data_IF_801037606745
#
_entry.id   IF_801037606745
#
_cell.length_a   1.000
_cell.length_b   1.000
_cell.length_c   1.000
_cell.angle_alpha   90.00
_cell.angle_beta   90.00
_cell.angle_gamma   90.00
#
_symmetry.space_group_name_H-M   'P 1'
#
loop_
_entity.id
_entity.type
_entity.pdbx_description
1 polymer ?
#
# COMPACT_ATOMS: atom_id res chain seq x y z
N UNK A 1 -57.86 60.44 -16.73
CA UNK A 1 -57.01 60.53 -16.05
C UNK A 1 -56.89 58.97 -15.41
N UNK A 2 -56.44 57.46 -16.10
CA UNK A 2 -55.58 56.85 -15.32
C UNK A 2 -55.16 55.89 -16.58
N UNK A 3 -53.89 55.99 -16.34
CA UNK A 3 -53.28 54.88 -17.12
C UNK A 3 -52.60 53.32 -16.85
N UNK A 4 -53.22 52.17 -17.48
CA UNK A 4 -52.03 50.90 -17.85
C UNK A 4 -52.57 49.85 -16.54
N UNK A 5 -51.89 48.64 -16.70
CA UNK A 5 -51.03 48.05 -17.38
C UNK A 5 -51.43 46.48 -17.06
N UNK A 6 -51.07 46.28 -18.77
CA UNK A 6 -50.88 44.60 -19.61
C UNK A 6 -50.18 44.01 -18.66
N UNK A 7 -49.73 42.71 -18.08
CA UNK A 7 -48.49 41.94 -17.74
C UNK A 7 -48.97 40.47 -18.21
N UNK A 8 -47.96 40.27 -18.64
CA UNK A 8 -47.54 38.99 -20.04
C UNK A 8 -47.05 38.07 -18.73
N UNK A 9 -47.21 36.49 -18.87
CA UNK A 9 -46.34 35.50 -19.07
C UNK A 9 -45.42 35.29 -17.51
N UNK A 10 -45.56 33.99 -16.98
CA UNK A 10 -44.60 32.71 -17.30
C UNK A 10 -45.46 30.85 -16.86
N UNK A 11 -45.34 30.61 -17.48
CA UNK A 11 -45.76 28.98 -17.07
C UNK A 11 -44.42 28.16 -17.40
N UNK A 12 -44.07 28.13 -15.98
CA UNK A 12 -42.69 27.11 -15.32
C UNK A 12 -43.11 25.85 -15.87
N UNK A 13 -42.34 25.38 -16.94
CA UNK A 13 -42.73 23.62 -17.29
C UNK A 13 -41.83 23.01 -15.88
N UNK A 14 -42.08 22.26 -15.41
CA UNK A 14 -41.53 21.62 -14.21
C UNK A 14 -40.90 19.80 -14.90
N UNK A 15 -39.83 20.05 -15.08
CA UNK A 15 -39.22 19.27 -15.65
C UNK A 15 -38.98 17.68 -14.35
N UNK A 16 -39.20 16.70 -14.86
CA UNK A 16 -39.22 15.66 -13.45
C UNK A 16 -37.49 15.81 -13.22
N UNK A 17 -37.67 15.93 -11.55
CA UNK A 17 -36.26 15.84 -11.17
C UNK A 17 -35.68 14.25 -11.30
N UNK A 18 -34.23 14.59 -12.38
CA UNK A 18 -33.22 12.89 -12.12
C UNK A 18 -32.79 12.99 -10.99
N UNK A 19 -33.66 11.86 -10.16
CA UNK A 19 -32.80 10.72 -9.30
C UNK A 19 -31.46 10.37 -9.70
N UNK A 20 -30.32 11.23 -8.99
CA UNK A 20 -29.13 10.45 -9.16
C UNK A 20 -29.00 9.23 -8.28
N UNK A 21 -28.63 7.84 -9.14
CA UNK A 21 -28.57 6.28 -8.21
C UNK A 21 -27.38 7.62 -7.08
N UNK A 22 -27.88 6.81 -5.87
CA UNK A 22 -26.84 6.73 -5.43
C UNK A 22 -25.70 5.64 -5.64
N UNK A 23 -24.79 6.30 -5.36
CA UNK A 23 -23.16 4.89 -6.01
C UNK A 23 -23.49 4.32 -5.25
N UNK A 24 -23.89 2.78 -5.14
CA UNK A 24 -23.70 1.78 -4.09
C UNK A 24 -22.23 1.75 -3.96
N UNK A 25 -21.66 2.11 -3.00
CA UNK A 25 -20.11 2.08 -2.45
C UNK A 25 -19.97 0.46 -2.72
N UNK A 26 -18.54 0.36 -3.50
CA UNK A 26 -18.40 -1.30 -3.48
C UNK A 26 -18.27 -1.90 -2.43
N UNK A 27 -18.52 -2.77 -2.55
CA UNK A 27 -18.50 -3.69 -1.68
C UNK A 27 -16.98 -4.10 -1.03
N UNK A 28 -16.03 -3.27 -1.26
CA UNK A 28 -15.26 -3.43 -0.92
C UNK A 28 -14.76 -2.11 0.14
N UNK A 29 -15.84 -0.88 -0.10
CA UNK A 29 -15.78 0.26 0.53
C UNK A 29 -15.62 0.07 2.27
N UNK A 30 -14.74 -0.78 2.92
CA UNK A 30 -15.49 -1.03 4.21
C UNK A 30 -14.80 0.45 4.94
N UNK A 31 -15.51 0.43 6.55
CA UNK A 31 -14.81 1.53 7.22
C UNK A 31 -13.59 1.65 7.67
N UNK A 32 -13.22 2.54 7.66
CA UNK A 32 -11.54 2.43 7.75
C UNK A 32 -11.26 1.98 9.59
N UNK A 33 -10.54 1.02 10.03
CA UNK A 33 -10.21 0.72 11.15
C UNK A 33 -9.70 2.53 11.99
N UNK A 34 -10.54 2.34 13.22
CA UNK A 34 -10.28 3.70 14.09
C UNK A 34 -8.77 4.02 14.30
N UNK A 35 -7.65 3.03 14.30
CA UNK A 35 -6.62 3.05 14.57
C UNK A 35 -5.69 3.42 13.44
N UNK A 36 -6.30 3.89 12.15
CA UNK A 36 -5.90 4.52 11.01
C UNK A 36 -5.81 6.08 10.76
N UNK A 37 -5.29 6.85 10.36
CA UNK A 37 -5.31 7.66 9.77
C UNK A 37 -5.53 7.91 8.40
N UNK A 38 -6.27 8.66 7.70
CA UNK A 38 -6.98 8.79 6.32
C UNK A 38 -6.06 10.08 5.63
N UNK A 39 -5.12 9.89 4.65
CA UNK A 39 -5.00 11.11 4.21
C UNK A 39 -4.55 10.62 2.29
N UNK A 40 -5.31 10.80 1.83
CA UNK A 40 -5.66 10.14 0.13
C UNK A 40 -4.71 11.11 -0.49
N UNK A 41 -4.35 10.31 -1.10
CA UNK A 41 -3.41 10.14 -2.36
C UNK A 41 -4.20 10.28 -3.90
N UNK A 42 -3.89 10.94 -5.00
CA UNK A 42 -4.95 11.00 -6.72
C UNK A 42 -4.52 10.31 -7.32
N UNK A 43 -3.55 8.98 -6.61
CA UNK A 43 -2.95 8.02 -7.06
C UNK A 43 -3.28 6.80 -7.24
N UNK A 44 -4.15 6.76 -7.95
CA UNK A 44 -5.40 5.50 -7.71
C UNK A 44 -6.35 5.29 -9.08
N UNK A 45 -6.42 3.87 -9.15
CA UNK A 45 -7.40 3.06 -10.60
C UNK A 45 -8.56 2.29 -9.56
N UNK A 46 -9.69 1.93 -11.18
CA UNK A 46 -9.98 0.55 -10.49
C UNK A 46 -9.67 -0.52 -10.21
N UNK A 47 -10.04 -1.42 -9.78
CA UNK A 47 -9.07 -2.87 -9.24
C UNK A 47 -10.06 -3.55 -10.48
N UNK A 48 -10.60 -3.37 -11.71
CA UNK A 48 -11.47 -3.61 -12.70
C UNK A 48 -11.64 -5.66 -12.37
N UNK A 49 -12.24 -5.04 -11.42
CA UNK A 49 -13.37 -6.65 -11.32
C UNK A 49 -12.63 -7.62 -10.11
N UNK A 50 -11.14 -6.75 -9.40
CA UNK A 50 -9.99 -8.39 -8.99
C UNK A 50 -10.73 -8.22 -7.41
N UNK A 51 -10.67 -9.41 -6.74
CA UNK A 51 -10.86 -9.54 -5.93
C UNK A 51 -9.71 -9.23 -5.19
N UNK A 52 -9.39 -8.80 -3.86
CA UNK A 52 -8.04 -8.07 -3.21
C UNK A 52 -7.77 -10.28 -2.60
N UNK A 53 -6.56 -10.33 -3.07
CA UNK A 53 -6.41 -11.72 -2.26
C UNK A 53 -4.78 -11.87 -2.15
N UNK A 54 -3.96 -10.88 -1.96
CA UNK A 54 -2.28 -10.43 -1.75
C UNK A 54 -1.91 -9.18 -0.65
N UNK A 55 -1.28 -9.31 -0.19
CA UNK A 55 -0.78 -7.99 0.57
C UNK A 55 0.85 -7.90 0.34
N UNK A 56 1.59 -7.17 -0.26
CA UNK A 56 2.97 -6.76 -1.20
C UNK A 56 3.20 -5.53 0.19
N UNK A 57 4.28 -6.39 1.11
CA UNK A 57 5.33 -5.47 1.79
C UNK A 57 7.06 -4.36 0.93
N UNK A 58 6.62 -3.35 0.74
CA UNK A 58 7.83 -2.13 0.94
C UNK A 58 8.39 -1.52 1.88
N UNK A 59 9.44 -1.10 1.48
CA UNK A 59 9.81 0.21 2.16
C UNK A 59 10.05 1.42 1.77
N UNK A 60 9.87 2.39 2.45
CA UNK A 60 9.87 3.94 1.44
C UNK A 60 11.32 4.16 0.68
N UNK A 61 12.48 3.51 1.24
CA UNK A 61 13.93 4.39 0.96
C UNK A 61 13.62 5.66 1.78
N UNK A 62 13.08 5.62 2.65
CA UNK A 62 12.93 6.95 3.06
C UNK A 62 13.27 7.68 5.02
N UNK A 63 13.38 8.65 5.35
CA UNK A 63 13.13 9.29 6.74
C UNK A 63 11.98 9.06 7.13
N UNK A 64 10.99 10.09 7.12
CA UNK A 64 9.96 10.52 7.98
C UNK A 64 8.85 9.99 7.36
N UNK A 65 7.74 9.20 7.99
CA UNK A 65 6.14 8.88 7.47
C UNK A 65 5.67 9.97 6.38
N UNK A 66 5.79 11.43 7.38
CA UNK A 66 5.11 12.22 6.47
C UNK A 66 5.64 12.96 5.03
N UNK A 67 7.04 12.56 4.96
CA UNK A 67 7.60 12.66 3.71
C UNK A 67 7.22 11.87 2.73
N UNK A 68 6.70 10.45 2.80
CA UNK A 68 6.26 9.74 2.05
C UNK A 68 4.75 9.86 1.89
N UNK A 69 3.89 10.26 2.84
CA UNK A 69 2.49 9.97 3.06
C UNK A 69 2.69 12.07 1.82
N UNK A 70 3.27 12.92 2.05
CA UNK A 70 3.27 14.16 1.45
C UNK A 70 3.95 13.93 0.15
N UNK A 71 5.13 12.62 -0.74
CA UNK A 71 5.12 12.18 -1.73
C UNK A 71 4.29 11.77 -2.86
N UNK A 72 3.56 10.87 -1.96
CA UNK A 72 2.38 10.29 -3.01
C UNK A 72 1.05 11.03 -3.16
N UNK A 73 1.14 12.64 -2.11
CA UNK A 73 -0.21 13.09 -2.37
C UNK A 73 0.63 14.25 -3.73
N UNK A 74 1.68 14.66 -3.85
CA UNK A 74 1.99 15.21 -5.05
C UNK A 74 1.29 14.71 -6.33
N UNK A 75 1.01 15.52 -7.00
CA UNK A 75 0.42 15.13 -8.32
C UNK A 75 1.31 14.88 -9.60
N UNK A 76 2.60 14.96 -9.17
CA UNK A 76 3.72 14.60 -9.82
C UNK A 76 4.45 13.45 -10.13
N UNK A 77 4.23 12.72 -8.76
CA UNK A 77 4.38 11.59 -7.98
C UNK A 77 4.47 9.96 -8.45
N UNK A 78 3.39 10.20 -9.22
CA UNK A 78 2.60 8.64 -10.38
C UNK A 78 2.69 7.54 -9.27
N UNK A 79 2.55 7.25 -8.11
CA UNK A 79 3.18 6.42 -7.29
C UNK A 79 2.23 6.63 -5.87
N UNK A 80 2.19 5.36 -5.32
CA UNK A 80 1.21 5.34 -4.21
C UNK A 80 0.98 3.87 -3.23
N UNK A 81 1.23 3.76 -2.23
CA UNK A 81 0.84 2.24 -1.43
C UNK A 81 -0.54 2.75 -0.75
N UNK A 82 -1.06 1.20 -0.34
CA UNK A 82 -3.19 1.65 0.48
C UNK A 82 -2.56 2.16 1.64
N UNK A 83 -1.59 1.88 2.50
CA UNK A 83 -0.68 1.89 3.51
C UNK A 83 0.30 2.35 4.22
N UNK A 84 0.73 3.10 4.72
CA UNK A 84 2.21 3.60 5.21
C UNK A 84 2.19 3.98 6.51
N UNK A 85 2.92 2.84 6.77
CA UNK A 85 3.41 2.47 8.26
C UNK A 85 4.79 3.07 8.84
N UNK A 86 4.64 4.12 9.93
CA UNK A 86 5.84 4.61 10.66
C UNK A 86 6.78 3.90 11.46
N UNK A 87 8.16 4.38 11.60
CA UNK A 87 8.87 3.86 12.73
C UNK A 87 8.31 3.81 14.12
N UNK A 88 7.02 4.40 14.49
CA UNK A 88 6.81 4.27 15.81
C UNK A 88 5.57 3.20 15.79
N UNK A 89 5.30 2.98 14.53
CA UNK A 89 3.63 1.67 14.63
C UNK A 89 2.31 2.70 13.95
N UNK A 90 2.59 4.00 13.99
CA UNK A 90 1.33 4.93 12.86
C UNK A 90 1.12 4.15 12.18
N UNK A 91 -0.19 4.34 11.51
CA UNK A 91 -0.68 4.02 10.17
C UNK A 91 -1.47 5.11 9.68
N UNK A 92 -0.87 5.65 8.38
CA UNK A 92 -1.80 6.39 7.71
C UNK A 92 -2.51 5.04 6.32
N UNK A 93 -3.66 5.42 5.62
CA UNK A 93 -4.18 4.82 4.80
C UNK A 93 -4.24 6.20 3.77
N UNK A 94 -3.47 5.85 2.27
CA UNK A 94 -3.59 7.02 1.30
C UNK A 94 -4.80 6.28 0.53
N UNK A 95 -4.95 5.32 0.36
CA UNK A 95 -5.93 4.83 -0.85
C UNK A 95 -7.01 3.69 -0.52
N UNK A 96 -8.30 4.08 -0.67
CA UNK A 96 -9.23 3.03 -0.28
C UNK A 96 -8.74 1.84 -0.81
N UNK A 97 -9.66 0.92 -0.16
CA UNK A 97 -9.36 -0.79 -0.44
C UNK A 97 -10.14 -1.17 -1.54
N UNK A 98 -11.30 -0.46 -2.30
CA UNK A 98 -11.34 -0.73 -3.21
C UNK A 98 -11.32 0.20 -4.57
N UNK A 99 -10.27 1.14 -4.35
CA UNK A 99 -9.46 1.17 -5.43
C UNK A 99 -8.12 0.42 -5.68
N UNK A 100 -7.64 0.31 -6.60
CA UNK A 100 -5.89 -0.03 -6.84
C UNK A 100 -5.02 1.40 -6.30
N UNK A 101 -4.32 0.90 -5.18
CA UNK A 101 -2.87 1.84 -4.88
C UNK A 101 -1.69 1.78 -6.42
N UNK A 102 -1.42 2.45 -6.72
CA UNK A 102 -0.30 2.45 -7.85
C UNK A 102 1.67 2.14 -6.97
N UNK A 103 1.20 0.67 -6.83
CA UNK A 103 2.99 0.50 -5.37
C UNK A 103 3.69 -0.64 -6.51
N UNK A 104 2.83 -1.88 -6.80
CA UNK A 104 3.85 -2.81 -7.40
C UNK A 104 4.69 -2.39 -8.99
N UNK A 105 3.68 -1.40 -9.85
CA UNK A 105 4.02 -1.44 -11.23
C UNK A 105 4.25 -2.92 -11.94
N UNK A 106 5.02 -2.81 -12.92
CA UNK A 106 5.64 -3.96 -13.40
C UNK A 106 5.70 -5.33 -12.85
N UNK A 107 4.80 -6.13 -12.50
CA UNK A 107 4.77 -6.93 -11.63
C UNK A 107 3.50 -8.30 -12.38
N UNK A 108 4.38 -9.78 -11.61
CA UNK A 108 3.86 -11.16 -11.35
C UNK A 108 3.72 -11.64 -10.30
N UNK A 109 2.46 -12.05 -9.40
CA UNK A 109 2.51 -13.03 -8.85
C UNK A 109 1.74 -14.37 -8.68
N UNK A 110 2.39 -15.93 -8.06
CA UNK A 110 1.08 -16.82 -8.64
C UNK A 110 0.80 -17.15 -10.07
N UNK A 111 1.90 -16.38 -11.22
CA UNK A 111 1.24 -16.78 -13.10
C UNK A 111 0.38 -15.11 -12.93
N UNK A 112 -0.16 -14.59 -12.36
CA UNK A 112 -1.17 -13.31 -12.87
C UNK A 112 -0.31 -11.65 -12.82
N UNK A 113 -0.34 -11.70 -13.39
CA UNK A 113 0.31 -9.66 -14.17
C UNK A 113 -0.49 -8.72 -13.29
N UNK A 114 0.01 -7.89 -13.15
CA UNK A 114 -1.05 -6.69 -12.59
C UNK A 114 -1.27 -6.57 -11.01
N UNK A 115 -0.28 -7.10 -10.44
CA UNK A 115 -0.61 -7.42 -8.99
C UNK A 115 -0.96 -5.90 -8.38
N UNK A 116 -1.54 -4.78 -8.69
CA UNK A 116 -2.01 -3.36 -7.90
C UNK A 116 -3.44 -3.89 -8.16
N UNK A 117 -3.95 -4.71 -9.35
CA UNK A 117 -5.22 -4.65 -9.26
C UNK A 117 -6.15 -5.74 -8.34
N UNK A 118 -5.15 -6.40 -7.83
CA UNK A 118 -5.34 -7.53 -6.62
C UNK A 118 -5.03 -7.78 -5.17
N UNK A 119 -4.06 -6.57 -4.89
CA UNK A 119 -3.26 -6.65 -3.80
C UNK A 119 -3.26 -5.52 -3.03
N UNK A 120 -2.70 -5.67 -1.51
CA UNK A 120 -3.17 -4.17 -0.75
C UNK A 120 -1.46 -3.79 -0.66
N UNK A 121 -0.97 -2.80 -1.17
CA UNK A 121 0.53 -2.28 -0.74
C UNK A 121 0.50 -1.81 0.26
N UNK A 122 1.72 -2.37 1.51
CA UNK A 122 1.75 -1.32 2.55
C UNK A 122 3.41 -0.90 2.31
N UNK A 123 3.81 0.26 2.76
CA UNK A 123 4.94 0.95 2.53
C UNK A 123 5.35 1.36 3.79
N UNK A 124 6.67 0.80 4.34
CA UNK A 124 7.31 0.75 5.64
C UNK A 124 8.40 2.03 5.67
N UNK A 125 8.54 2.63 6.78
CA UNK A 125 9.38 3.58 6.94
C UNK A 125 11.00 2.95 7.12
N UNK A 126 11.40 2.92 6.21
CA UNK A 126 12.94 2.55 6.69
C UNK A 126 13.88 3.15 5.20
N UNK A 127 15.22 3.02 5.73
CA UNK A 127 15.78 4.07 4.81
C UNK A 127 16.62 2.19 3.54
N UNK A 128 16.10 1.01 3.78
CA UNK A 128 16.57 0.28 2.54
C UNK A 128 18.29 -0.15 3.29
N UNK A 129 18.70 -0.56 1.90
CA UNK A 129 20.47 -0.83 2.21
C UNK A 129 20.82 0.78 2.52
N UNK A 130 21.52 0.41 3.01
CA UNK A 130 23.06 1.14 3.78
C UNK A 130 24.20 0.61 3.24
N UNK A 131 25.04 1.72 2.90
CA UNK A 131 26.38 1.88 3.03
C UNK A 131 27.47 2.00 4.07
N UNK A 132 28.54 1.62 4.30
CA UNK A 132 29.74 1.82 5.06
C UNK A 132 30.82 2.63 4.55
N UNK A 133 30.75 3.77 5.37
CA UNK A 133 32.03 4.96 4.53
C UNK A 133 32.86 5.43 5.70
N UNK A 134 34.14 4.84 5.75
CA UNK A 134 34.80 5.68 6.86
C UNK A 134 34.48 5.05 8.29
N UNK A 135 33.91 3.43 8.33
CA UNK A 135 33.60 3.05 9.51
C UNK A 135 32.04 4.02 10.34
N UNK A 136 31.45 4.57 9.01
CA UNK A 136 30.16 5.07 9.66
C UNK A 136 29.48 4.71 8.42
N UNK A 137 27.62 4.05 8.70
CA UNK A 137 26.69 3.63 8.07
C UNK A 137 26.42 5.51 7.30
N UNK A 138 26.26 5.45 6.26
CA UNK A 138 25.37 6.29 5.61
C UNK A 138 23.75 5.43 4.15
N UNK A 139 22.97 6.57 4.35
CA UNK A 139 21.96 6.06 3.46
C UNK A 139 22.13 5.74 2.20
N UNK A 140 21.02 5.25 1.39
CA UNK A 140 21.51 5.66 -0.19
C UNK A 140 21.68 6.69 -1.10
N UNK A 141 20.91 7.58 -0.38
CA UNK A 141 21.23 9.09 -0.77
C UNK A 141 22.32 9.80 -0.15
N UNK A 142 22.70 9.32 0.88
CA UNK A 142 24.09 9.52 1.07
C UNK A 142 24.47 10.81 2.08
N UNK A 143 22.72 10.97 3.14
CA UNK A 143 22.70 11.32 5.09
C UNK A 143 23.76 10.35 5.43
N UNK A 144 24.15 10.67 6.57
CA UNK A 144 24.34 9.42 7.69
C UNK A 144 23.28 9.30 8.48
N UNK A 145 23.66 7.92 8.31
CA UNK A 145 22.70 7.06 9.20
C UNK A 145 22.59 7.08 10.80
N UNK A 146 21.59 7.64 11.28
CA UNK A 146 21.97 7.62 12.94
C UNK A 146 20.66 6.40 13.90
N UNK A 147 20.60 5.81 13.01
CA UNK A 147 19.79 4.58 14.11
C UNK A 147 19.98 3.49 14.36
N UNK A 148 19.70 2.20 14.84
CA UNK A 148 20.24 0.93 15.47
C UNK A 148 21.35 0.54 14.60
N UNK A 149 22.00 -0.35 15.28
CA UNK A 149 23.09 -1.29 14.51
C UNK A 149 21.93 -1.77 13.44
N UNK A 150 23.08 -1.53 11.84
CA UNK A 150 22.45 -2.75 10.61
C UNK A 150 22.49 -3.78 11.06
N UNK A 151 21.74 -4.79 10.35
CA UNK A 151 21.97 -6.04 9.70
C UNK A 151 22.75 -6.31 8.76
N UNK A 152 23.59 -6.85 8.53
CA UNK A 152 24.40 -7.56 7.54
C UNK A 152 23.62 -8.57 6.83
N UNK A 153 23.19 -9.01 6.14
CA UNK A 153 23.24 -9.70 5.15
C UNK A 153 24.41 -10.66 4.96
N UNK A 154 24.05 -11.81 4.17
CA UNK A 154 24.73 -12.82 4.04
C UNK A 154 26.33 -12.56 2.80
N UNK A 155 25.34 -11.79 1.83
CA UNK A 155 26.34 -10.95 0.64
C UNK A 155 27.09 -10.17 1.22
N UNK A 156 27.33 -9.30 2.52
CA UNK A 156 27.72 -8.60 3.12
C UNK A 156 27.23 -7.01 2.90
N UNK A 157 25.78 -6.39 2.21
CA UNK A 157 25.37 -5.78 2.35
C UNK A 157 24.76 -5.39 3.96
N UNK A 158 24.19 -4.06 4.09
CA UNK A 158 23.66 -3.61 5.29
C UNK A 158 22.72 -3.26 5.35
N UNK A 159 21.85 -3.42 6.18
CA UNK A 159 19.98 -2.93 5.83
C UNK A 159 19.61 -1.82 7.22
N UNK A 160 18.92 -1.20 7.23
CA UNK A 160 18.47 -0.63 8.66
C UNK A 160 17.54 -1.71 8.94
N UNK A 161 17.24 -2.06 10.32
CA UNK A 161 16.54 -2.96 10.84
C UNK A 161 15.36 -2.28 10.89
N UNK A 162 14.26 -3.03 10.87
CA UNK A 162 12.56 -2.30 11.30
C UNK A 162 12.44 -2.57 12.73
N UNK A 163 11.73 -1.94 13.64
CA UNK A 163 11.13 -1.69 14.57
C UNK A 163 10.09 -2.66 15.16
N UNK A 164 10.28 -3.45 16.10
CA UNK A 164 9.12 -4.03 16.96
C UNK A 164 7.74 -3.60 16.78
N UNK A 165 7.60 -2.11 16.62
CA UNK A 165 5.97 -1.11 16.64
C UNK A 165 6.12 -1.38 15.30
N UNK A 166 6.71 -1.39 14.28
CA UNK A 166 6.32 -1.61 12.83
C UNK A 166 6.11 -3.47 12.58
N UNK A 167 6.79 -4.01 13.79
CA UNK A 167 6.41 -5.45 13.26
C UNK A 167 5.00 -5.64 14.00
N UNK A 168 4.55 -5.15 15.13
CA UNK A 168 3.59 -5.44 15.50
C UNK A 168 2.27 -4.64 14.99
N UNK A 169 2.23 -3.30 14.19
CA UNK A 169 1.06 -2.63 13.63
C UNK A 169 1.13 -3.41 12.49
N UNK A 170 2.19 -4.13 11.76
CA UNK A 170 2.36 -5.27 10.14
C UNK A 170 1.26 -6.55 10.71
N UNK A 171 1.36 -6.87 11.93
CA UNK A 171 1.03 -7.98 11.65
C UNK A 171 -0.96 -7.67 12.50
N UNK A 172 -1.09 -6.78 13.28
CA UNK A 172 -2.55 -5.74 13.54
C UNK A 172 -3.37 -5.66 11.61
N UNK A 173 -2.19 -5.16 11.28
CA UNK A 173 -3.05 -4.46 9.86
C UNK A 173 -3.14 -5.79 9.05
N UNK A 174 -2.10 -6.72 8.93
CA UNK A 174 -2.30 -7.95 7.96
C UNK A 174 -3.64 -8.50 8.70
N UNK A 175 -4.01 -8.92 9.69
CA UNK A 175 -4.57 -9.72 10.55
C UNK A 175 -5.87 -9.18 9.77
N UNK A 176 -6.43 -7.56 10.59
CA UNK A 176 -7.35 -7.17 9.49
C UNK A 176 -7.72 -7.07 8.08
N UNK A 177 -6.72 -7.01 7.59
CA UNK A 177 -6.88 -7.66 5.90
C UNK A 177 -7.13 -8.66 5.83
N UNK A 178 -6.59 -9.86 6.46
CA UNK A 178 -7.42 -11.31 6.18
C UNK A 178 -8.71 -11.59 6.83
N UNK A 179 -9.21 -10.82 7.74
CA UNK A 179 -10.13 -10.89 8.42
C UNK A 179 -11.58 -10.63 7.09
N UNK A 180 -10.84 -9.41 6.16
CA UNK A 180 -12.24 -8.89 5.58
C UNK A 180 -11.86 -9.76 4.22
N UNK A 181 -10.75 -10.21 3.77
CA UNK A 181 -10.88 -10.91 2.07
C UNK A 181 -9.74 -11.71 2.31
N UNK A 182 -10.19 -13.06 1.24
CA UNK A 182 -9.22 -14.10 0.91
C UNK A 182 -7.74 -13.79 0.75
N UNK A 183 -7.17 -13.32 1.50
CA UNK A 183 -5.76 -13.43 1.24
C UNK A 183 -5.34 -14.63 1.41
N UNK A 184 -4.26 -14.97 0.40
CA UNK A 184 -4.08 -15.66 0.05
C UNK A 184 -2.07 -15.69 0.14
N UNK A 185 -1.59 -14.37 -0.16
CA UNK A 185 -0.19 -14.46 -0.57
C UNK A 185 0.03 -12.97 0.09
N UNK A 186 1.56 -13.20 1.20
CA UNK A 186 1.87 -11.73 1.90
C UNK A 186 3.54 -12.07 1.38
N UNK A 187 4.25 -10.85 0.56
CA UNK A 187 5.22 -11.05 0.07
C UNK A 187 5.60 -9.75 -0.13
N UNK A 188 7.37 -9.49 -0.65
CA UNK A 188 8.09 -8.58 -0.97
C UNK A 188 7.86 -8.23 -2.36
N UNK A 189 8.01 -6.57 -2.53
CA UNK A 189 8.06 -6.14 -4.10
C UNK A 189 9.69 -6.91 -4.54
N UNK A 190 10.40 -6.99 -4.06
CA UNK A 190 11.26 -7.92 -5.04
C UNK A 190 10.69 -9.07 -5.42
N UNK A 191 10.00 -9.87 -4.86
CA UNK A 191 9.76 -11.17 -5.61
C UNK A 191 8.76 -11.30 -6.95
N UNK A 192 7.76 -9.96 -6.81
CA UNK A 192 6.79 -10.35 -7.59
C UNK A 192 6.97 -8.93 -8.51
N UNK A 193 8.29 -8.26 -8.89
CA UNK A 193 8.66 -7.44 -9.25
C UNK A 193 9.09 -8.24 -10.93
N UNK A 194 9.24 -6.90 -12.21
CA UNK A 194 9.58 -7.40 -13.53
C UNK A 194 10.06 -6.41 -14.22
N UNK A 195 11.71 -6.75 -14.73
CA UNK A 195 12.19 -7.71 -14.83
C UNK A 195 12.96 -8.18 -12.81
N UNK A 196 13.13 -9.57 -12.74
CA UNK A 196 13.81 -9.87 -11.73
C UNK A 196 15.15 -8.94 -11.25
N UNK A 197 14.59 -8.57 -9.83
CA UNK A 197 15.87 -7.69 -9.90
C UNK A 197 15.70 -5.85 -9.71
N UNK A 198 14.48 -5.72 -10.14
CA UNK A 198 14.09 -4.68 -10.19
C UNK A 198 13.85 -4.05 -9.12
N UNK A 199 13.53 -4.56 -8.11
CA UNK A 199 12.98 -4.28 -6.74
C UNK A 199 13.70 -4.88 -5.67
N UNK A 200 14.29 -4.83 -4.68
CA UNK A 200 14.54 -5.44 -3.44
C UNK A 200 14.29 -5.04 -1.91
N UNK A 201 13.11 -4.58 -1.86
CA UNK A 201 12.41 -4.01 -1.00
C UNK A 201 11.14 -5.20 -0.92
N UNK A 202 11.10 -5.72 0.48
CA UNK A 202 11.33 -4.68 1.85
C UNK A 202 12.80 -5.28 2.26
N UNK A 203 13.95 -6.00 1.64
CA UNK A 203 14.98 -5.84 1.68
C UNK A 203 15.19 -7.07 3.09
N UNK A 204 16.39 -7.77 3.36
CA UNK A 204 16.96 -8.54 4.32
C UNK A 204 16.87 -8.06 5.21
N UNK A 205 16.58 -6.92 6.03
CA UNK A 205 16.48 -6.00 7.07
C UNK A 205 15.30 -6.57 7.71
N UNK A 206 13.95 -7.14 7.10
CA UNK A 206 12.65 -7.68 6.84
C UNK A 206 12.59 -9.04 7.48
N UNK A 207 12.29 -9.71 8.39
CA UNK A 207 11.77 -10.26 9.29
C UNK A 207 10.97 -11.18 9.23
N UNK A 208 10.90 -11.80 8.32
CA UNK A 208 9.09 -12.43 8.05
C UNK A 208 8.86 -13.61 9.05
N UNK A 209 9.53 -14.32 9.50
CA UNK A 209 8.74 -14.76 10.86
C UNK A 209 8.21 -14.04 11.91
N UNK A 210 8.52 -13.32 12.36
CA UNK A 210 7.92 -12.08 13.01
C UNK A 210 6.72 -11.66 12.43
N UNK A 211 6.55 -11.67 10.99
CA UNK A 211 4.86 -11.31 10.83
C UNK A 211 4.54 -13.16 10.99
N UNK A 212 4.99 -14.16 9.81
CA UNK A 212 4.38 -15.40 10.38
C UNK A 212 3.94 -15.90 12.11
N UNK A 213 4.74 -15.92 13.02
CA UNK A 213 4.58 -15.98 14.14
C UNK A 213 3.01 -14.84 14.68
N UNK A 214 2.85 -13.83 14.60
CA UNK A 214 1.77 -13.18 14.29
C UNK A 214 0.38 -13.11 13.77
N UNK A 215 0.16 -13.83 12.83
CA UNK A 215 -0.96 -13.99 12.21
C UNK A 215 -1.67 -14.91 12.66
N UNK A 216 -3.04 -15.05 12.91
CA UNK A 216 -4.00 -15.91 13.45
C UNK A 216 -4.53 -16.96 12.49
N UNK A 217 -3.38 -17.57 11.50
CA UNK A 217 -3.33 -17.92 10.42
C UNK A 217 -4.67 -18.39 9.95
N UNK A 218 -5.55 -17.51 9.11
CA UNK A 218 -6.72 -18.23 8.08
C UNK A 218 -5.99 -18.46 6.75
N UNK A 219 -5.85 -19.79 5.69
CA UNK A 219 -6.37 -19.59 4.45
C UNK A 219 -4.97 -18.65 3.85
N UNK A 220 -4.29 -18.03 4.35
CA UNK A 220 -2.45 -17.70 3.93
C UNK A 220 -1.44 -18.81 3.47
N UNK A 221 -1.79 -18.82 1.90
CA UNK A 221 -0.85 -19.86 1.52
C UNK A 221 0.72 -19.81 1.47
N UNK A 222 1.13 -18.79 1.36
CA UNK A 222 2.39 -18.01 1.20
C UNK A 222 2.30 -16.58 2.44
N UNK A 223 3.30 -17.05 2.99
CA UNK A 223 4.35 -15.89 3.57
C UNK A 223 5.57 -15.99 3.37
N UNK A 224 6.00 -14.95 3.01
CA UNK A 224 7.96 -14.36 2.93
C UNK A 224 7.80 -14.13 1.18
N UNK A 225 9.46 -14.92 1.07
CA UNK A 225 9.62 -14.71 -0.27
C UNK A 225 9.38 -15.70 -1.27
N UNK A 226 8.73 -14.93 -2.71
CA UNK A 226 7.89 -16.01 -3.11
C UNK A 226 9.57 -16.83 -4.09
N UNK A 227 9.49 -17.77 -3.95
CA UNK A 227 10.50 -18.73 -5.13
C UNK A 227 9.85 -18.84 -6.26
N UNK A 228 10.89 -19.65 -7.22
CA UNK A 228 9.93 -19.59 -8.87
C UNK A 228 9.53 -21.06 -8.61
N UNK A 229 9.36 -21.47 -7.75
CA UNK A 229 8.76 -22.90 -7.62
C UNK A 229 7.38 -22.96 -7.30
N UNK A 230 6.53 -22.18 -6.97
CA UNK A 230 5.15 -22.24 -6.58
C UNK A 230 4.69 -22.62 -7.60
N UNK A 231 3.51 -24.32 -7.54
CA UNK A 231 3.00 -24.55 -8.80
C UNK A 231 1.86 -23.55 -8.93
N UNK A 232 2.04 -23.00 -10.13
CA UNK A 232 0.45 -22.88 -10.52
C UNK A 232 -0.78 -23.78 -10.15
N UNK A 233 -1.76 -23.44 -9.09
CA UNK A 233 -2.67 -24.29 -9.12
C UNK A 233 -3.82 -23.90 -9.64
N UNK A 234 -3.59 -24.89 -10.81
CA UNK A 234 -4.79 -24.72 -11.79
C UNK A 234 -5.75 -26.05 -11.36
N UNK A 235 -6.59 -25.44 -10.83
CA UNK A 235 -7.44 -26.73 -11.30
C UNK A 235 -9.11 -25.65 -11.04
#
# INVERSE_FOLDING_TARGET
MNRNFFCCALLIAAFPAFVWAEDSASPQALAQPDWVTFNPSPHQSERKGEAISAIIMHYTAGGAQASTVGWFRNPDAQVSSHYVVGRDGTVVQMVPLDKSAWHAGRSVLAGKSGVNAFSVGIEICNWGPLRKVDGKFVTYDGRKYQGPEPIQSADGRYWEPYTDAQYATLVKLSNYLIDQYAITHITGHSDIATPKGRKHDPGEGFDWEKIRAGLKEKNVKHIGPVTEAEPTSAS
#
